data_IF_343776608319
#
_entry.id   IF_343776608319
#
_cell.length_a   1.000
_cell.length_b   1.000
_cell.length_c   1.000
_cell.angle_alpha   90.00
_cell.angle_beta   90.00
_cell.angle_gamma   90.00
#
_symmetry.space_group_name_H-M   'P 1'
#
loop_
_entity.id
_entity.type
_entity.pdbx_description
1 polymer ?
#
# COMPACT_ATOMS: atom_id res chain seq x y z
N UNK A 1 -7.84 12.60 2.85
CA UNK A 1 -9.06 11.56 2.65
C UNK A 1 -10.53 12.11 3.62
N UNK A 2 -11.54 11.54 3.12
CA UNK A 2 -12.31 11.71 4.08
C UNK A 2 -12.35 12.20 5.44
N UNK A 3 -13.05 12.95 6.21
CA UNK A 3 -12.89 13.22 7.51
C UNK A 3 -12.37 12.72 8.72
N UNK A 4 -11.11 11.90 8.96
CA UNK A 4 -10.20 11.57 10.00
C UNK A 4 -10.33 9.91 10.01
N UNK A 5 -10.19 9.55 8.24
CA UNK A 5 -10.01 8.32 7.61
C UNK A 5 -8.84 7.61 6.92
N UNK A 6 -7.72 7.39 7.26
CA UNK A 6 -6.43 6.72 6.12
C UNK A 6 -5.96 5.46 6.53
N UNK A 7 -5.40 5.25 4.75
CA UNK A 7 -5.26 3.49 5.10
C UNK A 7 -3.64 3.45 6.28
N UNK A 8 -4.18 2.44 7.15
CA UNK A 8 -2.59 1.93 7.62
C UNK A 8 -1.56 1.88 7.22
N UNK A 9 -0.02 2.48 7.99
CA UNK A 9 1.07 2.64 7.29
C UNK A 9 1.26 1.04 7.25
N UNK A 10 2.84 1.11 6.97
CA UNK A 10 3.23 -0.06 7.05
C UNK A 10 5.16 0.26 6.92
N UNK A 11 5.77 -0.40 7.83
CA UNK A 11 7.43 -0.87 7.54
C UNK A 11 7.50 -2.05 6.50
N UNK A 12 8.56 -1.72 5.50
CA UNK A 12 8.73 -3.10 4.74
C UNK A 12 9.91 -3.10 4.73
N UNK A 13 10.29 -4.79 4.77
CA UNK A 13 11.52 -5.29 5.00
C UNK A 13 12.31 -6.55 4.44
N UNK A 14 13.38 -7.08 4.91
CA UNK A 14 13.96 -8.19 3.97
C UNK A 14 14.36 -9.10 5.01
N UNK A 15 14.18 -10.45 4.86
CA UNK A 15 14.81 -11.70 5.44
C UNK A 15 15.89 -12.20 4.48
N UNK A 16 17.46 -11.96 5.50
CA UNK A 16 17.67 -12.82 4.27
C UNK A 16 18.32 -14.40 5.21
N UNK A 17 19.11 -15.25 4.58
CA UNK A 17 19.34 -16.14 5.25
C UNK A 17 17.80 -17.41 5.52
N UNK A 18 17.03 -17.26 4.32
CA UNK A 18 15.77 -17.80 4.40
C UNK A 18 16.12 -18.76 3.23
N UNK A 19 15.24 -19.97 3.46
CA UNK A 19 15.81 -21.08 2.48
C UNK A 19 14.29 -20.75 1.70
N UNK A 20 14.80 -20.23 0.35
CA UNK A 20 13.96 -19.81 -0.26
C UNK A 20 12.83 -20.72 -1.04
N UNK A 21 13.59 -21.87 -1.75
CA UNK A 21 12.62 -23.16 -2.25
C UNK A 21 11.55 -23.50 -1.43
N UNK A 22 12.02 -23.60 0.14
CA UNK A 22 11.03 -23.72 1.14
C UNK A 22 9.89 -22.75 0.72
N UNK A 23 10.19 -21.37 1.18
CA UNK A 23 9.07 -20.16 1.38
C UNK A 23 9.01 -19.84 -0.03
N UNK A 24 8.73 -20.09 -1.24
CA UNK A 24 7.90 -19.70 -2.25
C UNK A 24 6.96 -20.67 -2.57
N UNK A 25 7.57 -21.82 -2.31
CA UNK A 25 6.02 -22.50 -1.88
C UNK A 25 4.92 -22.21 -1.12
N UNK A 26 4.71 -21.38 -0.17
CA UNK A 26 4.07 -21.15 0.90
C UNK A 26 3.43 -20.24 0.26
N UNK A 27 1.80 -20.64 0.22
CA UNK A 27 0.44 -20.03 0.32
C UNK A 27 -0.04 -18.90 1.06
N UNK A 28 0.02 -18.20 0.77
CA UNK A 28 -1.37 -17.01 1.94
C UNK A 28 -1.73 -18.07 2.98
N UNK A 29 -2.53 -18.77 2.77
CA UNK A 29 -3.91 -19.29 3.46
C UNK A 29 -2.57 -19.90 4.78
N UNK A 30 -1.86 -20.60 4.11
CA UNK A 30 -0.61 -21.34 5.43
C UNK A 30 -0.18 -20.07 5.85
N UNK A 31 0.88 -19.43 5.67
CA UNK A 31 1.43 -17.79 6.28
C UNK A 31 0.09 -17.71 6.83
N UNK A 32 -0.79 -17.59 6.94
CA UNK A 32 -2.04 -16.99 8.17
C UNK A 32 -2.45 -18.20 8.99
N UNK A 33 -2.58 -19.09 8.92
CA UNK A 33 -2.57 -20.04 9.79
C UNK A 33 -1.26 -20.48 10.82
N UNK A 34 -0.31 -20.07 10.18
CA UNK A 34 0.72 -20.41 11.04
C UNK A 34 1.15 -19.46 11.67
N UNK A 35 0.47 -17.78 11.31
CA UNK A 35 1.14 -16.56 11.69
C UNK A 35 0.07 -15.99 13.15
N UNK A 36 -1.31 -17.31 12.85
CA UNK A 36 -2.41 -17.15 13.69
C UNK A 36 -2.34 -18.00 15.00
N UNK A 37 -1.32 -19.08 14.92
CA UNK A 37 -0.56 -20.10 15.76
C UNK A 37 0.00 -18.78 16.78
N UNK A 38 1.47 -18.22 16.12
CA UNK A 38 2.32 -17.38 17.09
C UNK A 38 1.13 -16.24 17.74
N UNK A 39 -0.34 -16.19 17.28
CA UNK A 39 -1.33 -15.13 18.19
C UNK A 39 -1.42 -15.72 19.38
N UNK A 40 -2.23 -17.38 18.89
CA UNK A 40 -2.90 -17.56 20.24
C UNK A 40 -1.95 -18.37 21.25
N UNK A 41 -0.46 -18.48 20.66
CA UNK A 41 0.57 -18.48 21.64
C UNK A 41 1.30 -17.29 22.20
N UNK A 42 0.28 -16.43 22.31
CA UNK A 42 0.21 -14.78 22.73
C UNK A 42 1.41 -14.02 22.06
N UNK A 43 1.52 -14.26 20.72
CA UNK A 43 2.78 -13.27 20.26
C UNK A 43 1.78 -11.87 19.91
N UNK A 44 1.60 -10.74 19.91
CA UNK A 44 1.22 -9.48 20.28
C UNK A 44 1.20 -9.09 18.15
N UNK A 45 0.48 -10.13 17.39
CA UNK A 45 0.95 -9.44 15.89
C UNK A 45 0.03 -8.34 15.61
N UNK A 46 0.05 -7.74 15.15
CA UNK A 46 -1.01 -6.31 14.47
C UNK A 46 -1.65 -7.15 13.28
N UNK A 47 -1.06 -7.26 12.56
CA UNK A 47 -1.28 -8.71 11.40
C UNK A 47 -1.27 -10.03 11.42
N UNK A 48 -1.81 -11.07 10.94
CA UNK A 48 -1.72 -12.13 10.55
C UNK A 48 -1.78 -12.63 9.53
N UNK A 49 -1.53 -12.38 8.73
CA UNK A 49 -1.56 -12.45 6.71
C UNK A 49 -0.58 -11.71 6.06
N UNK A 50 0.06 -12.35 5.03
CA UNK A 50 1.33 -12.22 4.25
C UNK A 50 1.56 -12.70 3.26
N UNK A 51 1.69 -12.03 2.03
CA UNK A 51 2.56 -13.29 0.88
C UNK A 51 4.35 -13.21 1.16
N UNK A 52 4.70 -14.31 0.80
CA UNK A 52 6.29 -13.93 0.87
C UNK A 52 6.48 -13.79 -0.72
N UNK A 53 7.02 -12.43 -0.79
CA UNK A 53 8.15 -12.48 -1.97
C UNK A 53 9.32 -12.63 -1.96
N UNK A 54 9.64 -13.68 -2.84
CA UNK A 54 11.09 -14.07 -3.08
C UNK A 54 11.96 -13.16 -3.90
N UNK A 55 13.20 -13.22 -3.41
CA UNK A 55 13.86 -12.37 -4.08
C UNK A 55 14.19 -12.91 -5.39
N UNK A 56 15.06 -12.32 -6.69
CA UNK A 56 15.93 -12.47 -7.19
C UNK A 56 17.50 -13.11 -6.87
N UNK A 57 17.79 -12.28 -5.53
CA UNK A 57 18.90 -12.71 -4.73
C UNK A 57 18.62 -14.20 -3.81
N UNK A 58 19.16 -14.94 -3.96
CA UNK A 58 19.48 -15.98 -3.31
C UNK A 58 19.32 -15.90 -2.22
N UNK A 59 18.17 -16.60 -1.11
CA UNK A 59 18.30 -16.68 0.38
C UNK A 59 17.38 -15.54 0.99
N UNK A 60 17.03 -14.75 -0.14
CA UNK A 60 16.11 -12.97 0.37
C UNK A 60 14.78 -12.92 0.23
N UNK A 61 13.85 -12.85 1.15
CA UNK A 61 12.44 -12.13 1.13
C UNK A 61 12.07 -10.90 1.18
N UNK A 62 11.35 -10.66 0.52
CA UNK A 62 10.66 -9.58 0.88
C UNK A 62 9.29 -9.29 1.94
N UNK A 63 8.77 -8.77 2.66
CA UNK A 63 7.63 -8.70 3.30
C UNK A 63 7.52 -7.70 3.25
N UNK A 64 5.82 -7.38 3.61
CA UNK A 64 4.73 -6.55 3.87
C UNK A 64 3.66 -6.70 5.32
N UNK A 65 3.97 -6.95 5.85
CA UNK A 65 3.21 -7.69 7.08
C UNK A 65 3.00 -6.49 8.12
N UNK A 66 3.87 -5.84 8.19
CA UNK A 66 3.66 -4.82 9.66
C UNK A 66 2.67 -3.71 9.58
N UNK A 67 1.46 -3.58 10.82
CA UNK A 67 0.65 -2.27 10.31
C UNK A 67 1.04 -1.74 11.58
N UNK A 68 1.01 -0.24 10.87
CA UNK A 68 1.32 0.73 12.10
C UNK A 68 0.13 1.59 12.92
N UNK A 69 0.27 1.46 13.89
CA UNK A 69 -1.25 2.48 14.59
C UNK A 69 -0.75 3.02 15.78
N UNK A 70 -1.35 3.91 16.09
CA UNK A 70 -1.00 4.63 17.49
C UNK A 70 -1.76 3.60 18.51
N UNK A 71 -1.30 3.98 20.36
CA UNK A 71 -1.66 3.44 20.98
C UNK A 71 -3.52 3.50 21.34
N UNK A 72 -4.33 4.02 20.51
CA UNK A 72 -5.59 3.82 20.31
C UNK A 72 -5.88 3.10 19.12
N UNK A 73 -5.03 2.04 18.64
CA UNK A 73 -5.16 1.21 17.36
C UNK A 73 -5.71 1.87 16.15
N UNK A 74 -5.46 3.69 15.77
CA UNK A 74 -6.09 4.03 15.04
C UNK A 74 -4.74 3.94 13.78
N UNK A 75 -4.60 4.93 12.53
CA UNK A 75 -3.87 4.97 11.90
C UNK A 75 -3.03 6.24 12.65
N UNK A 76 -1.56 6.53 12.03
CA UNK A 76 -1.11 7.64 12.65
C UNK A 76 -1.36 8.79 11.96
N UNK A 77 -1.31 9.86 11.72
CA UNK A 77 -1.59 11.11 11.56
C UNK A 77 -0.26 11.62 10.73
N UNK A 78 0.37 10.95 9.60
CA UNK A 78 1.68 11.03 8.66
C UNK A 78 2.08 12.44 8.10
N UNK A 79 1.46 13.06 9.00
CA UNK A 79 1.92 14.29 8.57
C UNK A 79 2.07 15.68 9.39
N UNK A 80 1.96 15.05 10.38
CA UNK A 80 2.64 15.32 12.08
C UNK A 80 4.00 14.37 11.90
N UNK A 81 4.79 15.68 12.33
CA UNK A 81 5.96 14.95 12.59
C UNK A 81 6.55 13.89 13.47
N UNK A 82 5.62 14.46 14.58
CA UNK A 82 5.81 13.71 16.03
C UNK A 82 5.10 12.13 15.89
N UNK A 83 3.87 12.06 15.32
CA UNK A 83 3.72 10.91 14.84
C UNK A 83 4.08 9.94 13.82
N UNK A 84 4.48 10.54 13.00
CA UNK A 84 5.61 9.85 11.95
C UNK A 84 6.97 9.74 12.59
N UNK A 85 7.55 9.99 13.33
CA UNK A 85 8.45 9.90 14.18
C UNK A 85 8.04 8.43 14.93
N UNK A 86 7.16 8.76 15.74
CA UNK A 86 6.27 7.41 16.80
C UNK A 86 6.32 6.08 15.55
N UNK A 87 5.49 6.10 14.43
CA UNK A 87 5.22 5.65 13.75
C UNK A 87 6.72 4.63 12.90
N UNK A 88 8.02 5.18 12.74
CA UNK A 88 9.03 4.68 12.93
C UNK A 88 9.78 3.65 13.24
N UNK A 89 9.42 4.54 14.84
CA UNK A 89 9.68 3.82 15.98
C UNK A 89 8.85 2.44 16.12
N UNK A 90 7.55 2.58 16.34
CA UNK A 90 6.71 1.23 16.33
C UNK A 90 7.30 0.32 14.95
N UNK A 91 7.31 0.38 13.51
CA UNK A 91 7.52 -0.32 12.60
C UNK A 91 9.13 -1.01 13.15
N UNK A 92 10.10 -0.51 13.28
CA UNK A 92 11.15 -1.29 13.42
C UNK A 92 10.98 -2.33 14.74
N UNK A 93 10.17 -1.85 15.74
CA UNK A 93 9.67 -2.72 16.64
C UNK A 93 9.43 -3.89 16.26
N UNK A 94 8.19 -3.87 15.41
CA UNK A 94 7.03 -4.88 14.78
C UNK A 94 8.14 -5.65 13.33
N UNK A 95 9.64 -5.07 13.07
CA UNK A 95 9.99 -5.75 12.49
C UNK A 95 10.58 -6.81 13.15
N UNK A 96 11.41 -6.47 14.26
CA UNK A 96 11.98 -7.44 15.23
C UNK A 96 10.71 -8.73 15.65
N UNK A 97 9.76 -8.53 15.89
CA UNK A 97 8.85 -9.21 16.21
C UNK A 97 8.43 -9.91 15.08
N UNK A 98 7.99 -9.47 14.00
CA UNK A 98 8.31 -10.24 13.37
C UNK A 98 8.86 -11.55 12.85
N UNK A 99 10.52 -11.18 12.49
CA UNK A 99 11.68 -11.71 12.38
C UNK A 99 11.67 -12.92 13.26
N UNK A 100 11.52 -12.71 14.69
CA UNK A 100 11.36 -14.03 15.87
C UNK A 100 10.04 -14.77 15.17
N UNK A 101 9.08 -14.26 15.02
CA UNK A 101 7.66 -15.63 14.67
C UNK A 101 7.88 -16.14 13.84
N UNK A 102 8.59 -14.93 12.09
CA UNK A 102 8.88 -16.12 10.93
C UNK A 102 10.10 -17.49 11.08
N UNK A 103 11.12 -16.95 12.30
CA UNK A 103 11.98 -17.86 12.19
C UNK A 103 11.68 -18.98 13.50
N UNK A 104 10.52 -18.70 13.96
CA UNK A 104 10.08 -19.99 14.98
C UNK A 104 8.75 -20.98 14.42
N UNK A 105 8.09 -19.86 13.57
CA UNK A 105 6.41 -20.54 13.10
C UNK A 105 6.86 -21.08 11.38
N UNK A 106 7.47 -20.32 10.59
CA UNK A 106 7.64 -20.87 9.68
C UNK A 106 8.31 -21.53 8.78
N UNK A 107 8.23 -22.28 7.88
CA UNK A 107 9.12 -23.18 7.40
C UNK A 107 10.12 -22.76 6.31
N UNK A 108 11.32 -22.74 6.55
CA UNK A 108 11.93 -21.82 5.72
C UNK A 108 12.85 -21.17 6.48
N UNK A 109 12.44 -20.34 7.01
CA UNK A 109 12.80 -18.99 8.07
C UNK A 109 13.44 -19.43 9.35
N UNK A 110 13.92 -20.51 9.80
CA UNK A 110 14.64 -21.07 11.35
C UNK A 110 15.91 -20.24 10.78
N UNK A 111 16.98 -19.66 10.61
CA UNK A 111 18.26 -18.67 10.04
C UNK A 111 17.85 -17.69 9.63
N UNK A 112 16.53 -17.11 9.56
CA UNK A 112 16.81 -15.59 8.87
C UNK A 112 16.82 -14.82 9.45
N UNK A 113 17.33 -13.16 9.13
CA UNK A 113 17.92 -12.05 10.00
C UNK A 113 16.91 -11.44 8.83
N UNK A 114 16.67 -10.13 9.63
CA UNK A 114 16.79 -8.86 9.49
C UNK A 114 18.10 -8.45 8.37
N UNK A 115 17.98 -8.12 7.35
CA UNK A 115 19.28 -7.53 5.79
C UNK A 115 18.86 -6.20 5.96
N UNK A 116 17.64 -5.87 5.81
CA UNK A 116 17.23 -4.40 5.48
C UNK A 116 15.59 -3.98 5.65
N UNK A 117 15.84 -2.84 6.05
CA UNK A 117 14.45 -2.11 6.53
C UNK A 117 13.95 -0.97 5.51
N UNK A 118 13.22 -0.73 4.78
CA UNK A 118 12.60 0.49 4.03
C UNK A 118 13.00 1.66 4.60
N UNK A 119 13.82 2.69 4.20
CA UNK A 119 14.19 4.10 4.54
C UNK A 119 12.99 4.64 5.23
N UNK A 120 12.15 4.37 4.55
CA UNK A 120 11.17 5.39 5.52
C UNK A 120 9.46 4.08 5.92
N UNK A 121 8.84 4.92 6.41
CA UNK A 121 7.59 4.65 6.82
C UNK A 121 7.04 4.23 5.69
N UNK A 122 6.12 3.54 4.59
CA UNK A 122 5.24 3.42 3.94
C UNK A 122 3.81 4.09 3.87
N UNK A 123 3.92 5.11 3.56
CA UNK A 123 2.51 5.90 3.64
C UNK A 123 1.63 5.77 2.41
N UNK A 124 0.89 5.13 2.81
CA UNK A 124 -0.18 5.11 1.64
C UNK A 124 -1.13 6.34 1.53
N UNK A 125 -1.64 6.79 2.64
CA UNK A 125 -2.47 7.91 2.35
C UNK A 125 -2.20 9.04 3.47
N UNK A 126 -2.85 10.17 2.83
CA UNK A 126 -2.67 11.19 3.70
C UNK A 126 -3.27 12.47 3.49
N UNK A 127 -2.63 13.41 2.47
CA UNK A 127 -3.52 14.74 2.32
C UNK A 127 -3.95 14.03 0.60
N UNK A 128 -5.19 14.43 0.48
CA UNK A 128 -5.53 14.08 -1.24
C UNK A 128 -5.84 15.41 -1.61
N UNK A 129 -5.83 16.15 -2.87
CA UNK A 129 -5.80 16.90 -3.38
C UNK A 129 -7.54 17.30 -3.91
N UNK A 130 -7.87 18.59 -3.83
CA UNK A 130 -9.56 18.46 -4.26
C UNK A 130 -8.91 19.26 -6.42
N UNK A 131 -9.65 18.21 -6.44
CA UNK A 131 -9.25 18.30 -8.23
C UNK A 131 -10.12 18.67 -8.74
N UNK A 132 -10.76 19.27 -10.27
CA UNK A 132 -12.30 19.59 -10.64
C UNK A 132 -12.31 17.82 -10.94
N UNK A 133 -12.11 17.17 -10.65
CA UNK A 133 -12.92 15.97 -11.09
C UNK A 133 -12.61 14.98 -9.93
N UNK A 134 -13.42 13.87 -9.29
CA UNK A 134 -12.86 13.05 -8.16
C UNK A 134 -12.95 11.39 -8.43
N UNK A 135 -12.00 10.92 -8.39
CA UNK A 135 -12.47 9.51 -8.96
C UNK A 135 -13.27 8.86 -7.26
N UNK A 136 -13.90 8.61 -7.71
CA UNK A 136 -15.43 7.78 -7.01
C UNK A 136 -14.88 6.46 -6.42
N UNK A 137 -15.68 6.13 -5.49
CA UNK A 137 -15.78 4.25 -5.33
C UNK A 137 -16.52 3.71 -5.89
N UNK A 138 -17.81 4.54 -6.40
CA UNK A 138 -18.61 4.22 -7.52
C UNK A 138 -18.42 3.75 -9.06
N UNK A 139 -17.23 4.81 -9.77
CA UNK A 139 -16.47 4.73 -10.42
C UNK A 139 -15.54 3.70 -10.86
N UNK A 140 -14.85 3.20 -9.89
CA UNK A 140 -13.66 1.76 -9.82
C UNK A 140 -14.67 0.82 -9.58
N UNK A 141 -16.11 0.51 -9.13
CA UNK A 141 -16.79 -0.36 -8.83
C UNK A 141 -17.24 -1.06 -10.14
N UNK A 142 -18.06 0.33 -10.80
CA UNK A 142 -18.75 0.35 -12.27
C UNK A 142 -18.19 0.22 -13.64
N UNK A 143 -16.18 0.33 -13.25
CA UNK A 143 -15.77 -0.26 -13.97
C UNK A 143 -15.50 1.11 -15.23
N UNK A 144 -15.60 2.27 -15.17
CA UNK A 144 -16.14 2.96 -15.69
C UNK A 144 -14.90 3.59 -16.44
N UNK A 145 -14.93 3.64 -17.87
CA UNK A 145 -13.93 3.99 -18.70
C UNK A 145 -14.25 6.03 -19.19
N UNK A 146 -14.11 6.92 -19.10
CA UNK A 146 -14.42 7.72 -19.63
C UNK A 146 -13.62 8.37 -20.74
N UNK A 147 -14.22 9.19 -21.11
CA UNK A 147 -13.65 9.58 -22.61
C UNK A 147 -12.02 10.46 -21.95
N UNK A 148 -12.16 11.17 -21.28
CA UNK A 148 -10.98 11.85 -20.85
C UNK A 148 -9.52 11.21 -19.69
N UNK A 149 -9.76 10.07 -19.84
CA UNK A 149 -8.48 9.07 -18.90
C UNK A 149 -7.59 8.86 -19.45
N UNK A 150 -6.66 8.45 -18.90
CA UNK A 150 -5.16 9.19 -18.64
C UNK A 150 -4.31 7.81 -18.48
N UNK A 151 -5.22 6.79 -17.76
CA UNK A 151 -4.54 5.80 -17.32
C UNK A 151 -5.76 3.87 -17.48
N UNK A 152 -5.18 3.63 -17.41
CA UNK A 152 -6.18 1.96 -17.28
C UNK A 152 -5.94 1.30 -15.54
N UNK A 153 -6.72 0.91 -14.83
CA UNK A 153 -6.03 0.48 -13.93
C UNK A 153 -7.15 -1.32 -13.42
N UNK A 154 -6.86 -2.14 -13.82
CA UNK A 154 -7.39 -3.08 -12.88
C UNK A 154 -7.14 -3.74 -11.36
N UNK A 155 -6.67 -2.68 -10.37
CA UNK A 155 -6.36 -3.07 -9.17
C UNK A 155 -7.47 -3.15 -8.29
N UNK A 156 -7.52 -3.77 -7.66
CA UNK A 156 -8.83 -4.38 -6.54
C UNK A 156 -8.78 -3.21 -5.32
N UNK A 157 -9.90 -2.78 -4.77
CA UNK A 157 -9.82 -1.91 -3.79
C UNK A 157 -9.55 -2.68 -2.23
N UNK A 158 -7.95 -2.04 -2.09
CA UNK A 158 -7.61 -2.91 -1.20
C UNK A 158 -7.40 -2.15 0.22
N UNK A 159 -8.29 -2.05 0.95
CA UNK A 159 -8.71 -1.26 1.94
C UNK A 159 -7.80 -2.30 3.12
N UNK A 160 -7.05 -1.08 3.66
CA UNK A 160 -6.03 -1.51 5.29
C UNK A 160 -7.11 -0.67 6.50
N UNK A 161 -8.15 -1.47 6.53
CA UNK A 161 -8.91 -1.00 7.54
C UNK A 161 -8.49 -1.42 8.78
N UNK A 162 -9.29 -1.50 10.32
CA UNK A 162 -9.68 -1.86 11.44
C UNK A 162 -9.39 -3.48 11.80
N UNK A 163 -8.77 -4.10 12.37
CA UNK A 163 -8.55 -5.58 12.41
C UNK A 163 -7.54 -6.03 11.45
N UNK A 164 -6.84 -7.48 11.36
CA UNK A 164 -6.01 -8.10 11.00
C UNK A 164 -5.12 -8.31 9.96
N UNK A 165 -6.99 -8.53 9.12
CA UNK A 165 -6.82 -8.86 7.74
C UNK A 165 -7.19 -7.30 6.61
N UNK A 166 -6.37 -7.17 5.70
CA UNK A 166 -7.01 -6.27 4.24
C UNK A 166 -8.11 -6.86 3.86
N UNK A 167 -8.92 -5.66 3.60
CA UNK A 167 -10.26 -6.43 2.92
C UNK A 167 -9.79 -5.97 1.21
N UNK A 168 -10.26 -6.83 0.16
CA UNK A 168 -9.62 -7.21 -1.34
C UNK A 168 -11.53 -6.89 -1.73
N UNK A 169 -11.80 -6.62 -2.55
CA UNK A 169 -12.46 -6.50 -3.55
C UNK A 169 -11.64 -6.03 -4.88
N UNK A 170 -12.63 -7.47 -5.72
CA UNK A 170 -11.85 -7.87 -7.15
C UNK A 170 -12.63 -6.87 -7.98
N UNK A 171 -12.69 -6.58 -9.08
CA UNK A 171 -13.18 -5.86 -10.67
C UNK A 171 -13.44 -7.47 -11.16
N UNK A 172 -14.50 -7.31 -11.73
CA UNK A 172 -14.87 -8.56 -12.55
C UNK A 172 -13.87 -9.11 -13.27
N UNK A 173 -13.69 -10.55 -13.93
CA UNK A 173 -12.53 -10.96 -14.50
C UNK A 173 -12.58 -10.00 -16.15
N UNK A 174 -11.02 -9.49 -16.35
CA UNK A 174 -11.09 -8.75 -17.74
C UNK A 174 -11.68 -7.54 -17.60
N UNK A 175 -12.26 -7.21 -16.48
CA UNK A 175 -12.57 -5.59 -16.90
C UNK A 175 -11.14 -4.48 -15.64
N UNK A 176 -11.97 -3.46 -15.73
CA UNK A 176 -10.85 -2.32 -15.72
C UNK A 176 -11.47 -0.92 -15.51
N UNK A 177 -10.94 0.32 -14.79
CA UNK A 177 -11.92 1.43 -14.95
C UNK A 177 -10.32 2.75 -15.69
N UNK A 178 -10.70 3.65 -16.10
CA UNK A 178 -9.96 4.90 -16.54
C UNK A 178 -10.05 5.92 -15.37
N UNK A 179 -8.61 5.99 -15.01
CA UNK A 179 -8.12 7.22 -13.92
C UNK A 179 -8.36 8.61 -14.89
N UNK A 180 -9.62 9.61 -14.70
CA UNK A 180 -10.16 10.55 -15.41
C UNK A 180 -8.94 11.75 -15.37
N UNK A 181 -8.78 12.53 -16.48
CA UNK A 181 -7.77 13.14 -16.13
C UNK A 181 -8.09 14.83 -15.39
N UNK A 182 -8.86 14.57 -15.19
CA UNK A 182 -9.71 15.72 -13.82
C UNK A 182 -9.13 15.29 -12.73
N UNK A 183 -9.05 13.99 -11.85
CA UNK A 183 -8.51 14.07 -10.73
C UNK A 183 -7.17 14.38 -10.39
N UNK A 184 -6.72 14.84 -11.93
CA UNK A 184 -4.85 15.50 -11.87
C UNK A 184 -4.17 16.90 -11.54
N UNK A 185 -5.91 17.68 -12.16
CA UNK A 185 -6.20 19.09 -11.84
C UNK A 185 -6.47 19.69 -11.15
N UNK A 186 -5.47 20.50 -10.73
CA UNK A 186 -5.56 21.04 -8.80
C UNK A 186 -6.39 22.07 -8.79
N UNK A 187 -8.10 21.98 -8.35
CA UNK A 187 -9.37 22.81 -8.48
C UNK A 187 -8.46 24.69 -7.50
N UNK A 188 -8.55 25.76 -8.48
CA UNK A 188 -8.29 26.78 -8.47
C UNK A 188 -6.90 27.24 -8.57
N UNK A 189 -6.24 26.28 -9.59
CA UNK A 189 -5.03 26.63 -9.89
C UNK A 189 -5.01 26.03 -11.42
N UNK A 190 -4.28 27.24 -12.06
CA UNK A 190 -4.36 27.24 -13.35
C UNK A 190 -2.62 26.44 -13.89
N UNK A 191 -2.21 26.18 -13.36
CA UNK A 191 -0.09 25.79 -13.43
C UNK A 191 0.03 24.83 -12.81
N UNK A 192 -0.56 23.87 -12.16
CA UNK A 192 -0.54 22.79 -10.78
C UNK A 192 -1.57 21.69 -11.47
N UNK A 193 -0.43 20.37 -11.48
CA UNK A 193 -1.21 19.03 -11.74
C UNK A 193 -0.36 18.30 -10.16
N UNK A 194 -1.00 17.26 -10.08
CA UNK A 194 -0.67 15.62 -9.51
C UNK A 194 -0.71 14.97 -9.87
N UNK A 195 0.11 14.11 -9.52
CA UNK A 195 0.04 12.73 -10.20
C UNK A 195 1.02 11.79 -8.15
N UNK A 196 0.13 10.40 -8.88
CA UNK A 196 0.37 9.82 -7.74
C UNK A 196 -0.85 9.58 -6.50
N UNK A 197 -0.29 9.11 -5.25
CA UNK A 197 -1.05 9.04 -4.15
C UNK A 197 -1.96 10.36 -3.59
N UNK A 198 -1.79 11.19 -4.25
CA UNK A 198 -1.95 12.43 -3.90
C UNK A 198 -3.11 12.69 -4.64
N UNK A 199 -3.81 12.04 -5.70
CA UNK A 199 -4.79 12.52 -6.74
C UNK A 199 -5.86 12.59 -5.93
N UNK A 200 -7.06 13.76 -6.44
CA UNK A 200 -8.57 13.88 -6.22
C UNK A 200 -9.36 12.50 -6.25
N UNK A 201 -9.65 11.73 -5.19
CA UNK A 201 -10.60 10.51 -4.99
C UNK A 201 -10.68 10.33 -3.94
N UNK A 202 -11.99 9.84 -3.68
CA UNK A 202 -12.66 8.97 -2.41
C UNK A 202 -11.42 7.61 -1.82
N UNK A 203 -11.57 7.76 -0.91
CA UNK A 203 -10.70 6.90 -0.01
C UNK A 203 -10.87 5.81 -0.44
N UNK A 204 -12.02 4.73 -0.83
CA UNK A 204 -11.71 3.43 -1.31
C UNK A 204 -11.11 3.67 -3.03
N UNK A 205 -11.86 4.69 -3.30
CA UNK A 205 -11.18 4.52 -4.81
C UNK A 205 -9.35 4.57 -4.74
N UNK A 206 -8.80 6.29 -4.20
CA UNK A 206 -7.74 6.13 -3.81
C UNK A 206 -6.99 4.83 -3.38
N UNK A 207 -7.38 3.59 -2.75
CA UNK A 207 -7.35 2.47 -2.45
C UNK A 207 -6.67 1.65 -3.74
N UNK A 208 -7.61 1.43 -4.41
CA UNK A 208 -7.38 0.97 -6.14
C UNK A 208 -6.17 1.64 -6.74
N UNK A 209 -6.08 3.11 -6.82
CA UNK A 209 -5.44 3.79 -7.56
C UNK A 209 -3.53 4.21 -7.35
N UNK A 210 -3.90 4.19 -5.97
CA UNK A 210 -2.27 4.53 -5.42
C UNK A 210 -1.48 3.45 -5.65
N UNK A 211 -1.62 2.46 -6.09
CA UNK A 211 -0.34 1.56 -6.63
C UNK A 211 0.58 1.59 -7.58
N UNK A 212 1.83 1.35 -7.56
CA UNK A 212 2.64 1.53 -8.44
C UNK A 212 2.31 1.96 -10.36
N UNK A 213 1.64 0.82 -10.44
CA UNK A 213 1.29 0.92 -12.35
C UNK A 213 0.50 2.02 -11.77
N UNK A 214 -0.66 2.71 -11.66
CA UNK A 214 -1.44 3.76 -11.59
C UNK A 214 -0.88 5.13 -11.61
N UNK A 215 0.06 5.06 -10.65
CA UNK A 215 1.24 5.93 -10.00
C UNK A 215 2.36 6.41 -11.47
N UNK A 216 2.63 5.68 -11.63
CA UNK A 216 3.46 5.79 -13.36
C UNK A 216 2.69 6.35 -13.80
N UNK A 217 1.65 5.44 -14.74
CA UNK A 217 0.98 6.21 -15.73
C UNK A 217 0.55 7.78 -15.12
N UNK A 218 -0.23 7.78 -14.29
CA UNK A 218 -0.33 9.63 -13.69
C UNK A 218 0.76 10.04 -14.24
N UNK A 219 1.83 10.19 -13.62
CA UNK A 219 3.02 11.04 -13.70
C UNK A 219 3.79 11.34 -15.28
N UNK A 220 3.36 10.36 -15.72
CA UNK A 220 3.62 10.34 -17.63
C UNK A 220 2.58 11.25 -18.21
N UNK A 221 1.60 10.94 -17.28
CA UNK A 221 0.18 11.91 -18.32
C UNK A 221 0.64 12.96 -17.71
N UNK A 222 0.78 14.04 -16.50
CA UNK A 222 0.89 15.02 -16.07
C UNK A 222 2.37 15.49 -16.23
N UNK A 223 3.12 14.71 -16.63
CA UNK A 223 4.51 15.30 -17.54
C UNK A 223 4.48 15.34 -18.81
N UNK A 224 3.52 14.66 -19.25
CA UNK A 224 3.40 15.01 -20.93
C UNK A 224 2.52 16.24 -21.12
N UNK A 225 1.39 16.32 -20.73
CA UNK A 225 0.42 17.90 -20.35
C UNK A 225 1.57 18.98 -20.03
N UNK A 226 2.19 19.15 -18.81
CA UNK A 226 3.29 19.82 -18.63
C UNK A 226 4.22 20.48 -19.64
N UNK A 227 4.72 19.12 -20.75
CA UNK A 227 5.37 20.03 -21.92
C UNK A 227 4.54 20.51 -23.10
N UNK A 228 3.40 19.58 -23.27
CA UNK A 228 2.70 20.37 -23.91
C UNK A 228 2.38 21.28 -23.43
N UNK A 229 1.90 22.07 -22.65
CA UNK A 229 1.82 23.38 -22.17
C UNK A 229 2.27 24.41 -22.46
N UNK A 230 3.54 23.86 -22.45
CA UNK A 230 5.17 24.95 -22.60
C UNK A 230 5.14 25.07 -24.29
N UNK A 231 4.65 24.33 -25.00
CA UNK A 231 4.80 23.89 -26.51
C UNK A 231 3.78 24.92 -26.75
N UNK A 232 2.74 25.27 -26.42
CA UNK A 232 1.39 25.62 -26.96
C UNK A 232 1.39 27.41 -26.31
N UNK A 233 2.32 27.64 -25.76
CA UNK A 233 2.28 29.13 -25.38
C UNK A 233 3.15 29.87 -25.48
#
# INVERSE_FOLDING_TARGET
GEEGTTQYASTMFRLGGVDTAVAGELTRPQIRELLERAVADGYPLPRATTGVHVNPLEGVVHLNVTKLTNPDGEPFLLVDPEQLSEAERVGRQQVKLYEEVFRRYVPGFGRARVIDIGASVGVRETRLVRGDGVLTEAHVRGCVKPDDRIACSSWPLELHGKGRATTWEFLPDGEWYGLPWACLVVAGFDNLLVAGRNLSAEHAAQASARVAGPCVAMGEAAGTAAAMSLSAG
#
